data_IF_235130787017
#
_entry.id   IF_235130787017
#
_cell.length_a   1.000
_cell.length_b   1.000
_cell.length_c   1.000
_cell.angle_alpha   90.00
_cell.angle_beta   90.00
_cell.angle_gamma   90.00
#
_symmetry.space_group_name_H-M   'P 1'
#
loop_
_entity.id
_entity.type
_entity.pdbx_description
1 polymer ?
#
# COMPACT_ATOMS: atom_id res chain seq x y z
N UNK A 1 -34.96 3.77 -35.30
CA UNK A 1 -34.56 5.40 -35.38
C UNK A 1 -34.41 6.07 -34.28
N UNK A 2 -33.29 6.81 -34.23
CA UNK A 2 -33.48 7.98 -33.30
C UNK A 2 -33.35 7.94 -31.77
N UNK A 3 -32.42 7.86 -30.76
CA UNK A 3 -30.81 8.92 -31.27
C UNK A 3 -31.83 10.14 -29.94
N UNK A 4 -30.90 10.62 -28.96
CA UNK A 4 -29.82 10.60 -29.16
C UNK A 4 -28.92 11.42 -27.32
N UNK A 5 -28.21 11.74 -26.47
CA UNK A 5 -27.21 12.92 -25.69
C UNK A 5 -27.99 12.64 -24.28
N UNK A 6 -27.48 12.44 -23.63
CA UNK A 6 -26.48 12.98 -22.71
C UNK A 6 -25.11 12.44 -22.27
N UNK A 7 -24.07 11.81 -22.37
CA UNK A 7 -23.04 12.44 -21.38
C UNK A 7 -23.12 13.51 -20.74
N UNK A 8 -22.71 13.21 -19.46
CA UNK A 8 -22.59 14.29 -18.52
C UNK A 8 -22.82 14.17 -17.27
N UNK A 9 -21.91 13.36 -15.88
CA UNK A 9 -20.71 14.53 -15.86
C UNK A 9 -19.74 13.38 -15.08
N UNK A 10 -18.81 13.75 -15.75
CA UNK A 10 -17.12 13.81 -15.39
C UNK A 10 -16.95 15.38 -14.30
N UNK A 11 -16.16 15.44 -13.24
CA UNK A 11 -15.92 16.49 -12.97
C UNK A 11 -16.36 17.00 -11.54
N UNK A 12 -15.98 16.76 -10.65
CA UNK A 12 -15.71 17.83 -9.94
C UNK A 12 -14.38 17.41 -8.99
N UNK A 13 -13.45 18.31 -9.06
CA UNK A 13 -12.27 19.04 -8.42
C UNK A 13 -11.83 18.18 -7.25
N UNK A 14 -10.53 18.26 -7.61
CA UNK A 14 -9.23 18.85 -7.45
C UNK A 14 -8.70 19.54 -6.32
N UNK A 15 -7.61 19.50 -5.87
CA UNK A 15 -6.51 20.44 -5.44
C UNK A 15 -6.65 20.55 -3.75
N UNK A 16 -5.97 20.00 -3.05
CA UNK A 16 -4.81 20.18 -2.27
C UNK A 16 -3.65 20.05 -2.15
N UNK A 17 -2.40 20.37 -2.16
CA UNK A 17 -1.30 20.41 -1.90
C UNK A 17 -0.60 19.29 -0.87
N UNK A 18 0.56 18.53 -1.85
CA UNK A 18 1.75 18.00 -1.43
C UNK A 18 2.79 19.59 -1.52
N UNK A 19 2.26 20.41 -0.47
CA UNK A 19 4.06 21.25 -0.24
C UNK A 19 4.83 20.74 1.20
N UNK A 20 5.80 20.76 1.41
CA UNK A 20 6.55 20.83 2.15
C UNK A 20 6.90 19.80 3.39
N UNK A 21 7.39 18.82 2.69
CA UNK A 21 8.88 17.91 2.91
C UNK A 21 10.39 18.14 2.28
N UNK A 22 10.65 19.39 1.97
CA UNK A 22 11.83 19.79 1.42
C UNK A 22 12.66 21.21 2.15
N UNK A 23 12.65 21.24 3.67
CA UNK A 23 12.58 22.64 3.94
C UNK A 23 13.53 22.72 5.34
N UNK A 24 14.90 21.70 5.53
CA UNK A 24 15.91 21.84 6.43
C UNK A 24 17.03 22.01 5.54
N UNK A 25 17.75 23.04 4.99
CA UNK A 25 18.80 23.79 4.38
C UNK A 25 18.98 25.53 4.97
N UNK A 26 20.34 25.52 5.67
CA UNK A 26 20.04 27.44 6.17
C UNK A 26 20.45 28.07 5.00
N UNK A 27 20.42 28.87 5.20
CA UNK A 27 19.73 30.35 4.47
C UNK A 27 21.37 30.73 3.88
N UNK A 28 21.17 30.01 2.18
CA UNK A 28 22.31 30.66 1.19
C UNK A 28 20.76 31.86 0.55
N UNK A 29 21.74 33.06 0.21
CA UNK A 29 20.57 34.10 -1.19
C UNK A 29 20.79 33.47 -2.61
N UNK A 30 20.47 33.96 -3.56
CA UNK A 30 19.78 33.22 -4.37
C UNK A 30 20.68 33.36 -5.87
N UNK A 31 20.61 32.48 -6.98
CA UNK A 31 20.96 32.88 -8.09
C UNK A 31 20.44 32.20 -8.93
N UNK A 32 19.73 32.65 -10.36
CA UNK A 32 19.87 31.96 -11.88
C UNK A 32 18.69 30.71 -12.25
N UNK A 33 18.56 31.41 -13.52
CA UNK A 33 17.45 30.07 -13.73
C UNK A 33 17.62 29.04 -14.61
N UNK A 34 17.12 27.75 -14.44
CA UNK A 34 17.08 26.87 -15.83
C UNK A 34 15.95 26.06 -16.23
N UNK A 35 15.69 26.96 -17.37
CA UNK A 35 14.63 25.73 -17.76
C UNK A 35 15.21 24.01 -18.11
N UNK A 36 14.21 23.58 -18.68
CA UNK A 36 14.54 22.21 -19.53
C UNK A 36 13.98 20.88 -18.74
N UNK A 37 14.07 19.91 -19.54
CA UNK A 37 13.05 19.70 -20.46
C UNK A 37 11.71 18.86 -20.32
N UNK A 38 10.86 18.78 -21.15
CA UNK A 38 9.62 17.81 -21.26
C UNK A 38 10.13 15.93 -21.79
N UNK A 39 10.35 15.56 -20.17
CA UNK A 39 10.75 13.82 -20.94
C UNK A 39 9.32 12.99 -20.75
N UNK A 40 8.08 12.91 -21.69
CA UNK A 40 7.36 12.37 -21.74
C UNK A 40 7.40 10.71 -21.83
N UNK A 41 7.45 10.30 -20.76
CA UNK A 41 7.09 8.85 -20.65
C UNK A 41 5.83 8.68 -20.85
N UNK A 42 5.24 7.86 -21.91
CA UNK A 42 4.08 7.11 -22.21
C UNK A 42 4.68 5.88 -21.76
N UNK A 43 3.67 5.05 -21.36
CA UNK A 43 3.85 3.96 -21.42
C UNK A 43 2.35 2.87 -21.20
N UNK A 44 2.11 1.63 -21.81
CA UNK A 44 1.27 1.39 -22.67
C UNK A 44 -0.25 0.23 -21.88
N UNK A 45 -1.17 0.51 -22.44
CA UNK A 45 -2.51 -0.28 -21.93
C UNK A 45 -2.73 -1.18 -22.17
N UNK A 46 -2.35 -2.11 -21.62
CA UNK A 46 -2.57 -3.76 -21.75
C UNK A 46 -3.66 -4.89 -21.78
N UNK A 47 -4.65 -4.25 -22.35
CA UNK A 47 -5.65 -5.10 -22.55
C UNK A 47 -6.30 -5.50 -24.08
N UNK A 48 -6.04 -6.46 -24.77
CA UNK A 48 -6.47 -6.92 -26.02
C UNK A 48 -7.56 -7.53 -25.62
N UNK A 49 -8.75 -7.52 -26.91
CA UNK A 49 -9.49 -8.56 -27.10
C UNK A 49 -9.88 -9.87 -26.96
N UNK A 50 -10.39 -10.56 -26.50
CA UNK A 50 -10.40 -11.82 -26.66
C UNK A 50 -12.22 -11.92 -26.44
N UNK A 51 -13.18 -12.59 -26.83
CA UNK A 51 -14.52 -12.81 -26.12
C UNK A 51 -14.79 -14.26 -26.14
N UNK A 52 -15.93 -14.63 -25.08
CA UNK A 52 -16.48 -15.81 -25.24
C UNK A 52 -16.39 -16.81 -24.36
N UNK A 53 -16.85 -17.09 -23.30
CA UNK A 53 -17.64 -18.48 -22.99
C UNK A 53 -18.43 -18.36 -21.67
N UNK A 54 -19.87 -18.58 -22.02
CA UNK A 54 -20.84 -18.77 -21.36
C UNK A 54 -21.10 -20.05 -20.24
N UNK A 55 -21.25 -20.20 -18.90
CA UNK A 55 -22.26 -21.50 -18.70
C UNK A 55 -22.39 -21.51 -17.04
N UNK A 56 -23.86 -21.62 -16.73
CA UNK A 56 -24.14 -21.55 -15.01
C UNK A 56 -24.95 -23.37 -15.38
N UNK A 57 -25.91 -23.56 -14.20
CA UNK A 57 -25.49 -23.57 -13.14
C UNK A 57 -25.52 -25.20 -12.56
N UNK A 58 -25.16 -25.61 -11.03
CA UNK A 58 -26.27 -26.65 -10.20
C UNK A 58 -25.59 -26.62 -9.39
N UNK A 59 -27.17 -26.51 -8.13
CA UNK A 59 -27.15 -26.26 -6.44
C UNK A 59 -26.94 -27.60 -5.65
N UNK A 60 -26.06 -27.33 -5.00
CA UNK A 60 -26.44 -28.81 -3.91
C UNK A 60 -26.08 -28.18 -2.62
N UNK A 61 -27.17 -28.52 -1.97
CA UNK A 61 -27.43 -28.44 -0.41
C UNK A 61 -26.86 -29.38 0.47
N UNK A 62 -26.63 -28.86 1.69
CA UNK A 62 -26.17 -29.94 2.95
C UNK A 62 -24.75 -29.63 3.10
N UNK A 63 -24.14 -29.41 4.78
CA UNK A 63 -24.86 -29.59 6.20
C UNK A 63 -24.02 -28.68 6.88
N UNK A 64 -24.52 -28.08 7.60
CA UNK A 64 -23.68 -27.94 8.91
C UNK A 64 -22.03 -27.21 9.45
N UNK A 65 -22.39 -26.64 10.47
CA UNK A 65 -21.29 -25.84 11.15
C UNK A 65 -20.50 -24.84 11.06
N UNK A 66 -21.77 -23.78 11.44
CA UNK A 66 -19.93 -22.62 11.75
C UNK A 66 -20.42 -21.22 12.58
N UNK A 67 -20.56 -21.50 13.89
CA UNK A 67 -20.52 -20.09 14.63
C UNK A 67 -21.30 -18.64 14.28
N UNK A 68 -22.63 -18.61 15.36
CA UNK A 68 -22.78 -16.96 14.98
C UNK A 68 -21.69 -16.09 15.91
N UNK A 69 -21.30 -15.49 14.67
CA UNK A 69 -21.04 -13.95 15.42
C UNK A 69 -21.90 -13.16 14.85
N UNK A 70 -22.56 -12.67 16.00
CA UNK A 70 -23.75 -11.70 15.70
C UNK A 70 -22.71 -10.12 15.89
N UNK A 71 -22.54 -9.80 14.10
CA UNK A 71 -22.43 -8.51 13.29
C UNK A 71 -24.00 -8.19 12.69
N UNK A 72 -24.83 -8.08 13.99
CA UNK A 72 -26.32 -7.63 13.33
C UNK A 72 -26.32 -5.95 13.41
N UNK A 73 -25.81 -5.62 12.31
CA UNK A 73 -25.33 -3.56 11.43
C UNK A 73 -27.14 -3.58 11.53
N UNK A 74 -27.34 -2.58 12.22
CA UNK A 74 -28.84 -1.80 11.67
C UNK A 74 -28.65 -1.28 10.72
N UNK A 75 -29.65 -1.29 10.02
CA UNK A 75 -30.11 -0.66 9.15
C UNK A 75 -29.59 0.74 8.77
N UNK A 76 -28.54 0.65 8.11
CA UNK A 76 -27.54 1.74 7.74
C UNK A 76 -28.78 3.16 7.16
N UNK A 77 -29.78 3.15 7.04
CA UNK A 77 -30.94 4.29 6.30
C UNK A 77 -31.37 5.72 6.82
N UNK A 78 -31.37 4.85 8.31
CA UNK A 78 -31.79 6.09 9.43
C UNK A 78 -30.52 6.94 10.24
N UNK A 79 -29.47 7.29 9.81
CA UNK A 79 -27.84 7.18 10.58
C UNK A 79 -27.92 8.24 9.86
N UNK A 80 -27.07 9.29 10.48
CA UNK A 80 -27.10 10.68 10.57
C UNK A 80 -25.76 11.03 9.63
N UNK A 81 -25.42 11.40 9.25
CA UNK A 81 -24.60 11.94 7.91
C UNK A 81 -23.39 11.45 9.10
N UNK A 82 -22.25 10.56 8.17
CA UNK A 82 -20.84 10.46 9.37
C UNK A 82 -19.99 12.05 8.74
N UNK A 83 -18.80 11.63 10.05
CA UNK A 83 -18.18 12.84 9.90
C UNK A 83 -17.40 13.17 8.93
N UNK A 84 -17.12 14.56 8.59
CA UNK A 84 -16.68 14.85 7.23
C UNK A 84 -17.75 14.77 5.75
N UNK A 85 -18.92 14.39 6.18
CA UNK A 85 -19.89 14.73 4.69
C UNK A 85 -21.07 15.30 5.14
N UNK A 86 -21.41 15.76 4.08
CA UNK A 86 -22.85 16.52 4.44
C UNK A 86 -24.15 15.45 4.16
N UNK A 87 -25.17 16.68 4.43
CA UNK A 87 -26.43 15.88 4.85
C UNK A 87 -26.99 15.71 3.11
N UNK A 88 -26.39 16.31 2.30
CA UNK A 88 -27.12 16.23 0.74
C UNK A 88 -26.06 15.26 0.07
N UNK A 89 -24.75 15.15 0.54
CA UNK A 89 -24.24 13.80 -0.24
C UNK A 89 -24.22 12.59 0.58
N UNK A 90 -24.55 12.62 1.67
CA UNK A 90 -25.18 11.09 2.35
C UNK A 90 -26.46 11.10 1.65
N UNK A 91 -27.17 11.92 1.31
CA UNK A 91 -28.65 10.99 1.36
C UNK A 91 -28.20 10.90 -0.84
N UNK A 92 -27.38 12.09 -1.28
CA UNK A 92 -27.33 10.96 -2.18
C UNK A 92 -26.42 9.80 -2.36
N UNK A 93 -25.21 9.59 -1.86
CA UNK A 93 -24.81 7.93 -1.25
C UNK A 93 -25.77 7.34 -1.23
N UNK A 94 -26.64 7.01 -0.31
CA UNK A 94 -27.88 6.47 0.60
C UNK A 94 -28.70 6.22 -1.18
N UNK A 95 -29.17 7.33 -1.69
CA UNK A 95 -29.89 6.97 -3.03
C UNK A 95 -29.47 6.18 -4.03
N UNK A 96 -28.36 6.73 -4.20
CA UNK A 96 -27.08 5.90 -5.66
C UNK A 96 -27.13 4.44 -5.05
N UNK A 97 -27.07 3.63 -3.91
CA UNK A 97 -27.22 2.30 -3.63
C UNK A 97 -28.36 1.92 -3.46
N UNK A 98 -29.43 2.48 -3.77
CA UNK A 98 -30.78 1.80 -3.54
C UNK A 98 -31.43 0.66 -3.72
N UNK A 99 -30.54 0.34 -5.17
CA UNK A 99 -30.50 -0.70 -5.68
C UNK A 99 -29.70 -1.87 -5.80
N UNK A 100 -28.68 -1.85 -5.15
CA UNK A 100 -27.15 -2.56 -4.56
C UNK A 100 -27.67 -3.66 -4.08
N UNK A 101 -26.84 -5.01 -4.01
CA UNK A 101 -27.61 -6.11 -3.45
C UNK A 101 -26.87 -5.77 -2.18
N UNK A 102 -25.23 -5.09 -1.58
CA UNK A 102 -24.66 -5.10 -0.76
C UNK A 102 -25.07 -3.16 -0.06
N UNK A 103 -26.02 -2.83 -0.41
CA UNK A 103 -26.32 -1.48 -0.55
C UNK A 103 -25.85 -1.21 1.01
N UNK A 104 -26.12 -1.46 2.02
CA UNK A 104 -26.07 -1.51 3.69
C UNK A 104 -24.61 -1.86 4.16
N UNK A 105 -23.71 -2.76 3.51
CA UNK A 105 -22.63 -2.99 3.55
C UNK A 105 -21.49 -1.66 2.93
N UNK A 106 -21.62 -1.32 1.71
CA UNK A 106 -21.31 0.14 1.07
C UNK A 106 -21.61 1.31 1.90
N UNK A 107 -22.67 1.39 2.43
CA UNK A 107 -23.16 2.77 3.06
C UNK A 107 -21.81 3.06 3.89
N UNK A 108 -21.97 1.50 4.63
CA UNK A 108 -20.84 1.64 5.93
C UNK A 108 -19.49 1.98 5.70
N UNK A 109 -19.28 1.22 4.84
CA UNK A 109 -18.18 1.05 4.11
C UNK A 109 -18.08 2.54 3.66
N UNK A 110 -17.88 3.10 3.11
CA UNK A 110 -17.77 4.79 2.58
C UNK A 110 -18.17 5.81 3.44
N UNK A 111 -18.90 5.38 4.60
CA UNK A 111 -19.25 6.53 5.88
C UNK A 111 -17.67 6.65 6.57
N UNK A 112 -17.56 5.18 6.97
CA UNK A 112 -16.31 4.54 8.06
C UNK A 112 -15.15 5.16 7.29
N UNK A 113 -15.02 5.03 5.85
CA UNK A 113 -13.63 5.89 4.94
C UNK A 113 -13.82 7.29 5.22
N UNK A 114 -14.81 7.87 4.79
CA UNK A 114 -15.38 9.34 5.07
C UNK A 114 -14.65 9.86 6.44
N UNK A 115 -15.19 9.80 7.34
CA UNK A 115 -14.97 10.06 8.78
C UNK A 115 -13.00 9.62 9.30
N UNK A 116 -12.73 8.39 8.70
CA UNK A 116 -11.64 8.65 8.81
C UNK A 116 -10.68 9.58 8.30
N UNK A 117 -11.02 9.57 7.02
CA UNK A 117 -10.32 11.16 6.21
C UNK A 117 -10.81 12.11 6.32
N UNK A 118 -11.53 12.39 7.18
CA UNK A 118 -11.73 13.71 8.47
C UNK A 118 -11.08 14.17 9.07
N UNK A 119 -10.82 12.69 10.22
CA UNK A 119 -9.64 12.73 10.93
C UNK A 119 -8.69 13.19 10.74
N UNK A 120 -7.90 12.45 9.74
CA UNK A 120 -6.81 12.91 8.78
C UNK A 120 -6.79 14.40 8.58
N UNK A 121 -8.21 14.99 7.80
CA UNK A 121 -7.32 16.00 7.45
C UNK A 121 -7.15 17.29 8.73
N UNK A 122 -8.10 16.89 9.30
CA UNK A 122 -8.03 17.65 11.02
C UNK A 122 -6.64 17.39 11.44
N UNK A 123 -6.32 16.00 11.77
CA UNK A 123 -4.47 15.73 12.31
C UNK A 123 -3.74 16.82 11.79
N UNK A 124 -3.80 16.68 10.45
CA UNK A 124 -3.28 17.20 9.32
C UNK A 124 -3.19 19.30 9.65
N UNK A 125 -4.26 19.76 9.58
CA UNK A 125 -4.43 20.71 9.55
C UNK A 125 -4.23 21.69 11.22
N UNK A 126 -4.27 20.34 12.45
CA UNK A 126 -3.89 21.19 13.45
C UNK A 126 -2.36 21.27 13.89
N UNK A 127 -1.70 19.84 13.04
CA UNK A 127 -0.05 19.53 13.35
C UNK A 127 0.45 20.79 12.50
N UNK A 128 -0.02 21.30 11.19
CA UNK A 128 0.04 22.68 10.25
C UNK A 128 -0.01 23.48 11.38
N UNK A 129 -0.61 23.91 11.85
CA UNK A 129 -0.91 25.01 12.88
C UNK A 129 -0.16 25.20 14.08
N UNK A 130 0.47 24.11 14.36
CA UNK A 130 1.35 23.84 15.56
C UNK A 130 0.91 23.53 17.00
N UNK A 131 -0.46 23.09 16.73
CA UNK A 131 -1.12 22.33 17.99
C UNK A 131 -0.34 21.89 18.87
N UNK A 132 -0.41 21.51 19.82
CA UNK A 132 0.25 20.82 21.06
C UNK A 132 0.15 19.62 21.10
N UNK A 133 1.03 18.57 21.32
CA UNK A 133 0.58 17.16 21.29
C UNK A 133 -0.09 16.66 21.98
N UNK A 134 -0.80 17.02 22.82
CA UNK A 134 -1.66 16.29 24.00
C UNK A 134 -3.39 16.35 22.61
N UNK A 135 -3.68 17.64 22.30
CA UNK A 135 -4.81 17.93 21.31
C UNK A 135 -4.68 17.00 20.00
N UNK A 136 -3.17 16.70 19.28
CA UNK A 136 -3.30 15.94 18.47
C UNK A 136 -2.85 14.29 18.64
N UNK A 137 -2.68 14.05 20.22
CA UNK A 137 -2.83 12.75 20.50
C UNK A 137 -4.04 11.99 20.36
N UNK A 138 -5.17 12.58 20.36
CA UNK A 138 -6.72 11.50 20.25
C UNK A 138 -6.59 11.22 18.73
N UNK A 139 -6.42 12.19 17.71
CA UNK A 139 -6.31 11.82 16.76
C UNK A 139 -5.84 10.79 16.03
N UNK A 140 -4.27 11.06 16.54
CA UNK A 140 -3.41 9.99 16.14
C UNK A 140 -3.84 8.73 16.53
N UNK A 141 -4.93 8.38 17.65
CA UNK A 141 -4.74 7.29 18.17
C UNK A 141 -5.91 6.71 17.25
N UNK A 142 -6.73 7.65 16.77
CA UNK A 142 -7.78 7.20 15.64
C UNK A 142 -7.30 6.76 14.71
N UNK A 143 -6.85 7.43 14.12
CA UNK A 143 -5.77 6.86 13.08
C UNK A 143 -5.07 5.85 12.93
N UNK A 144 -4.03 5.51 13.48
CA UNK A 144 -3.16 4.28 14.03
C UNK A 144 -4.18 3.40 14.07
N UNK A 145 -5.48 3.04 14.83
CA UNK A 145 -6.04 2.10 15.09
C UNK A 145 -7.11 2.05 13.53
N UNK A 146 -7.31 2.83 12.92
CA UNK A 146 -8.16 2.64 11.42
C UNK A 146 -7.21 2.25 10.45
N UNK A 147 -5.95 2.41 10.87
CA UNK A 147 -4.91 1.84 9.64
C UNK A 147 -5.27 0.68 8.35
N UNK A 148 -4.62 -0.06 9.86
CA UNK A 148 -4.81 -1.56 9.86
C UNK A 148 -6.04 -2.15 8.52
N UNK A 149 -7.15 -1.54 8.75
CA UNK A 149 -8.47 -1.88 7.89
C UNK A 149 -8.46 -1.18 6.38
N UNK A 150 -7.45 -0.23 6.25
CA UNK A 150 -7.27 0.95 5.04
C UNK A 150 -6.35 -0.21 4.30
N UNK A 151 -5.80 -0.79 4.76
CA UNK A 151 -4.85 -1.32 3.51
C UNK A 151 -5.48 -2.65 3.46
N UNK A 152 -6.22 -3.44 4.87
CA UNK A 152 -7.09 -4.16 4.26
C UNK A 152 -8.13 -4.40 3.31
N UNK A 153 -8.44 -3.40 3.16
CA UNK A 153 -9.78 -3.30 2.05
C UNK A 153 -9.09 -1.93 0.58
N UNK A 154 -8.08 -2.16 0.70
CA UNK A 154 -7.14 -1.76 -0.81
C UNK A 154 -7.27 -0.37 -0.37
N UNK A 155 -7.73 0.59 0.20
CA UNK A 155 -7.69 1.94 0.63
C UNK A 155 -6.60 2.58 0.63
N UNK A 156 -5.49 1.94 1.01
CA UNK A 156 -4.22 2.65 1.09
C UNK A 156 -3.27 1.31 1.12
N UNK A 157 -2.62 2.18 0.33
CA UNK A 157 -1.11 1.10 -0.01
C UNK A 157 -0.42 0.92 1.04
N UNK A 158 0.34 -0.29 1.68
CA UNK A 158 1.73 -0.28 2.45
C UNK A 158 2.38 0.73 2.51
N UNK A 159 3.26 1.35 0.78
CA UNK A 159 4.27 1.85 1.70
C UNK A 159 3.24 3.63 2.17
N UNK A 160 1.99 4.08 1.60
CA UNK A 160 1.78 5.00 2.08
C UNK A 160 1.30 5.34 3.33
N UNK A 161 0.79 3.92 4.11
CA UNK A 161 0.47 3.94 5.52
C UNK A 161 1.62 3.76 6.33
N UNK A 162 2.60 3.12 5.71
CA UNK A 162 3.72 3.24 6.31
C UNK A 162 4.60 4.65 6.78
N UNK A 163 4.09 5.39 6.13
CA UNK A 163 4.44 7.11 6.20
C UNK A 163 3.37 7.87 6.96
N UNK A 164 2.59 7.58 6.72
CA UNK A 164 1.13 7.74 7.73
C UNK A 164 1.95 7.25 9.34
N UNK A 165 2.04 5.95 9.53
CA UNK A 165 2.22 5.58 10.14
C UNK A 165 3.72 5.91 11.36
N UNK A 166 4.77 6.36 10.71
CA UNK A 166 5.81 7.22 11.12
C UNK A 166 5.57 8.24 11.47
N UNK A 167 4.94 8.93 10.93
CA UNK A 167 4.13 10.37 11.14
C UNK A 167 3.32 10.54 12.84
N UNK A 168 2.32 9.45 12.69
CA UNK A 168 1.42 9.42 13.93
C UNK A 168 2.25 8.81 14.95
N UNK A 169 3.25 8.05 14.57
CA UNK A 169 4.12 8.11 15.85
C UNK A 169 4.89 8.85 16.61
N UNK A 170 5.83 9.99 15.75
CA UNK A 170 5.68 11.52 16.38
C UNK A 170 4.95 11.82 17.26
N UNK A 171 3.64 11.76 17.49
CA UNK A 171 2.91 12.07 18.05
C UNK A 171 2.43 11.38 18.76
N UNK A 172 2.45 10.21 19.37
CA UNK A 172 2.10 9.01 20.17
C UNK A 172 3.22 8.63 21.00
N UNK A 173 4.25 8.82 20.25
CA UNK A 173 5.76 8.11 20.99
C UNK A 173 6.83 9.13 21.14
N UNK A 174 6.91 10.03 22.21
CA UNK A 174 8.20 10.77 22.18
C UNK A 174 9.70 10.41 22.21
N UNK A 175 9.87 9.03 22.55
CA UNK A 175 10.97 8.58 22.65
C UNK A 175 11.52 7.89 21.08
N UNK A 176 12.50 8.72 20.76
CA UNK A 176 13.08 8.04 19.23
C UNK A 176 13.34 6.60 18.95
N UNK A 177 13.93 6.11 19.82
CA UNK A 177 14.19 4.61 19.70
C UNK A 177 13.25 3.71 20.05
N UNK A 178 12.02 4.11 20.62
CA UNK A 178 10.74 3.44 20.92
C UNK A 178 9.77 3.54 19.49
N UNK A 179 10.05 4.85 19.24
CA UNK A 179 9.63 4.82 17.92
C UNK A 179 10.03 4.26 16.61
N UNK A 180 11.14 4.37 16.30
CA UNK A 180 12.12 3.06 15.45
C UNK A 180 11.66 1.71 15.81
N UNK A 181 11.84 1.17 17.03
CA UNK A 181 10.96 -0.24 17.44
C UNK A 181 9.62 -0.81 16.94
N UNK A 182 8.84 0.21 17.35
CA UNK A 182 7.36 0.42 17.21
C UNK A 182 7.03 0.35 15.28
N UNK A 183 7.77 1.32 14.64
CA UNK A 183 7.88 1.01 13.31
C UNK A 183 7.96 -0.09 12.42
N UNK A 184 9.27 -0.45 13.29
CA UNK A 184 10.20 -2.07 13.17
C UNK A 184 9.01 -3.11 13.13
N UNK A 185 8.68 -3.17 14.12
CA UNK A 185 7.54 -4.06 14.67
C UNK A 185 6.20 -3.94 13.49
N UNK A 186 5.62 -2.94 13.30
CA UNK A 186 5.05 -2.66 12.72
C UNK A 186 4.96 -2.99 11.07
N UNK A 187 6.00 -2.83 10.42
CA UNK A 187 6.53 -3.06 9.17
C UNK A 187 6.75 -5.05 9.25
N UNK A 188 7.43 -5.28 9.63
CA UNK A 188 7.34 -7.05 10.16
C UNK A 188 6.28 -7.70 10.29
N UNK A 189 5.25 -6.85 10.52
CA UNK A 189 3.90 -7.50 10.41
C UNK A 189 2.99 -7.66 9.16
N UNK A 190 3.73 -6.17 8.15
CA UNK A 190 3.15 -6.29 7.22
C UNK A 190 3.85 -6.42 5.78
N UNK A 191 4.81 -7.06 6.12
CA UNK A 191 6.01 -7.42 5.22
C UNK A 191 5.99 -9.07 5.43
N UNK A 192 5.51 -9.94 4.13
CA UNK A 192 5.52 -11.17 4.04
C UNK A 192 7.32 -11.09 4.52
N UNK A 193 7.42 -12.49 5.16
CA UNK A 193 8.60 -12.89 5.20
C UNK A 193 9.20 -13.36 4.12
N UNK A 194 10.54 -12.87 3.77
CA UNK A 194 10.98 -13.63 2.86
C UNK A 194 10.63 -15.34 2.70
N UNK A 195 10.52 -15.22 0.74
CA UNK A 195 10.52 -16.46 1.26
C UNK A 195 11.69 -17.84 1.52
N UNK A 196 11.41 -18.48 2.22
CA UNK A 196 12.67 -19.31 2.60
C UNK A 196 12.97 -19.64 1.39
N UNK A 197 14.54 -19.47 1.85
CA UNK A 197 15.72 -19.28 1.28
C UNK A 197 16.40 -20.82 0.46
N UNK A 198 15.79 -20.86 -0.72
CA UNK A 198 16.28 -22.26 -1.36
C UNK A 198 17.58 -22.88 -0.95
N UNK A 199 17.20 -23.86 -0.20
CA UNK A 199 18.85 -24.78 0.39
C UNK A 199 19.75 -24.73 -1.12
N UNK A 200 19.34 -24.72 -2.12
CA UNK A 200 20.07 -24.84 -3.12
C UNK A 200 20.68 -23.47 -3.38
N UNK A 201 20.08 -22.73 -3.28
CA UNK A 201 20.54 -21.21 -3.32
C UNK A 201 21.83 -21.05 -2.57
N UNK A 202 21.53 -21.24 -1.05
CA UNK A 202 22.28 -21.56 0.16
C UNK A 202 23.33 -22.83 -0.33
N UNK A 203 23.41 -23.59 -0.67
CA UNK A 203 24.24 -24.44 -1.14
C UNK A 203 25.04 -24.07 -2.20
N UNK A 204 24.86 -23.81 -3.41
CA UNK A 204 25.45 -22.45 -4.01
C UNK A 204 26.68 -21.50 -3.56
N UNK A 205 25.83 -20.37 -2.60
CA UNK A 205 26.75 -19.87 -2.27
C UNK A 205 28.07 -19.99 -1.37
N UNK A 206 27.67 -21.17 -0.43
CA UNK A 206 28.62 -21.81 0.59
C UNK A 206 29.89 -22.62 -0.91
N UNK A 207 29.55 -23.25 -1.58
CA UNK A 207 30.13 -23.77 -2.73
C UNK A 207 31.08 -23.03 -3.36
N UNK A 208 30.55 -21.47 -4.15
CA UNK A 208 30.78 -20.59 -4.88
C UNK A 208 31.93 -19.99 -4.23
N UNK A 209 31.40 -19.31 -2.75
CA UNK A 209 32.75 -18.84 -1.62
C UNK A 209 33.70 -19.52 -1.74
N UNK A 210 33.70 -21.16 -1.19
CA UNK A 210 34.92 -22.32 -0.86
C UNK A 210 35.73 -22.25 -2.52
N UNK A 211 34.98 -22.00 -3.37
CA UNK A 211 35.74 -21.98 -4.86
C UNK A 211 36.52 -20.56 -4.63
N UNK A 212 36.01 -19.37 -4.85
CA UNK A 212 36.98 -17.81 -5.09
C UNK A 212 37.90 -18.22 -3.59
N UNK A 213 37.52 -18.60 -2.53
CA UNK A 213 38.52 -18.38 -1.59
C UNK A 213 40.15 -19.39 -1.82
N UNK A 214 39.11 -20.75 -2.32
CA UNK A 214 40.81 -22.00 -2.95
C UNK A 214 41.07 -20.61 -4.08
N UNK A 215 41.05 -20.52 -5.32
CA UNK A 215 41.40 -19.71 -6.22
C UNK A 215 42.69 -18.31 -5.65
N UNK A 216 41.79 -17.62 -4.77
CA UNK A 216 42.82 -16.42 -3.88
C UNK A 216 43.65 -16.97 -3.46
N UNK A 217 43.80 -17.95 -2.74
CA UNK A 217 44.87 -18.84 -2.37
C UNK A 217 45.93 -19.47 -2.80
N UNK A 218 45.84 -19.35 -3.97
CA UNK A 218 46.84 -19.63 -5.67
C UNK A 218 47.87 -18.79 -5.27
N UNK A 219 49.13 -18.87 -5.56
CA UNK A 219 50.19 -18.09 -5.94
C UNK A 219 49.60 -17.66 -7.32
N UNK A 220 50.12 -16.00 -7.26
CA UNK A 220 49.42 -15.39 -8.42
C UNK A 220 49.63 -15.74 -9.74
N UNK A 221 50.98 -16.64 -9.98
CA UNK A 221 51.21 -16.95 -11.18
C UNK A 221 50.64 -18.49 -11.51
N UNK A 222 49.36 -19.20 -10.81
CA UNK A 222 48.73 -19.95 -10.80
C UNK A 222 46.85 -19.51 -10.96
N UNK A 223 46.60 -18.78 -10.45
CA UNK A 223 45.35 -17.93 -10.54
C UNK A 223 44.76 -17.70 -11.92
N UNK A 224 44.04 -18.76 -12.21
CA UNK A 224 43.76 -18.91 -13.96
C UNK A 224 42.41 -18.49 -13.80
N UNK A 225 42.12 -16.83 -14.58
CA UNK A 225 40.63 -16.76 -14.47
C UNK A 225 39.60 -17.56 -14.80
N UNK A 226 40.02 -18.12 -16.11
CA UNK A 226 39.16 -19.10 -16.94
C UNK A 226 38.85 -20.46 -16.15
N UNK A 227 39.86 -20.77 -15.89
CA UNK A 227 39.58 -21.91 -14.90
C UNK A 227 38.55 -21.66 -13.45
N UNK A 228 38.93 -20.75 -13.17
CA UNK A 228 37.64 -19.92 -11.94
C UNK A 228 36.25 -19.75 -12.60
N UNK A 229 35.83 -19.32 -13.54
CA UNK A 229 34.84 -19.22 -14.55
C UNK A 229 34.20 -20.74 -14.37
N UNK A 230 35.30 -21.33 -15.63
CA UNK A 230 34.88 -22.86 -15.56
C UNK A 230 34.05 -23.69 -14.55
N UNK A 231 34.85 -23.57 -13.06
CA UNK A 231 34.01 -24.33 -12.57
C UNK A 231 32.87 -23.41 -11.48
N UNK A 232 32.91 -22.54 -11.44
CA UNK A 232 31.59 -21.36 -11.42
C UNK A 232 30.46 -21.78 -12.18
N UNK A 233 30.68 -21.83 -13.85
CA UNK A 233 29.63 -22.45 -14.51
C UNK A 233 29.36 -23.67 -14.44
N UNK A 234 30.37 -24.50 -13.94
CA UNK A 234 29.98 -26.32 -13.23
C UNK A 234 29.35 -26.58 -12.80
N UNK A 235 29.48 -25.54 -11.35
CA UNK A 235 28.38 -25.45 -10.35
C UNK A 235 27.28 -24.85 -10.34
N UNK A 236 27.08 -23.59 -11.47
CA UNK A 236 25.84 -22.96 -11.13
C UNK A 236 24.65 -24.42 -12.23
N UNK A 237 25.36 -25.12 -13.10
CA UNK A 237 24.53 -26.35 -14.36
C UNK A 237 24.11 -27.55 -12.50
N UNK A 238 25.24 -27.72 -11.86
CA UNK A 238 24.80 -29.06 -11.18
C UNK A 238 24.05 -28.47 -9.80
N UNK A 239 23.84 -27.25 -9.67
CA UNK A 239 22.87 -26.81 -8.81
C UNK A 239 21.27 -26.64 -9.69
N UNK A 240 21.32 -26.03 -10.67
CA UNK A 240 20.10 -25.57 -11.04
C UNK A 240 19.63 -25.97 -12.23
N UNK A 241 20.82 -26.60 -13.13
CA UNK A 241 20.72 -27.62 -14.55
C UNK A 241 19.38 -28.68 -14.68
N UNK A 242 19.10 -29.29 -13.68
CA UNK A 242 18.13 -30.52 -13.68
C UNK A 242 16.63 -30.18 -13.77
N UNK A 243 16.00 -28.91 -14.10
CA UNK A 243 15.06 -28.20 -14.37
C UNK A 243 14.27 -28.76 -15.72
N UNK A 244 14.48 -29.78 -16.47
CA UNK A 244 14.33 -30.18 -17.60
C UNK A 244 12.90 -31.10 -17.38
#
# INVERSE_FOLDING_TARGET
MKGRHLTLAALLLAALTIVWWQRREPVVAPAAAAQQPDVGWRTPSPFGNGPAAQEAPVATTADDDESPVPSASAPATDLPPPRGMSASQWAQLQDSLRDHPERDAEIARVADYMAYQHTLDLYQAQRAQGAPLHELQPLARELDAGLEQRITRGEMSLPEAQLLKSALLDTLQPDATQRTAALDAWRRRHTPPPPAADPRVQAYQRQESALVAAWQALPPSQRQPQQLQTQLDALRQSVFGDGR
#
